data_IF_328098892833
#
_entry.id   IF_328098892833
#
_cell.length_a   1.000
_cell.length_b   1.000
_cell.length_c   1.000
_cell.angle_alpha   90.00
_cell.angle_beta   90.00
_cell.angle_gamma   90.00
#
_symmetry.space_group_name_H-M   'P 1'
#
loop_
_entity.id
_entity.type
_entity.pdbx_description
1 polymer ?
#
# COMPACT_ATOMS: atom_id res chain seq x y z
N UNK A 1 39.89 41.53 -24.64
CA UNK A 1 40.69 40.52 -24.02
C UNK A 1 40.01 39.42 -24.19
N UNK A 2 40.58 38.50 -25.07
CA UNK A 2 40.05 36.95 -25.80
C UNK A 2 40.80 35.88 -24.92
N UNK A 3 39.08 35.67 -24.49
CA UNK A 3 39.68 34.37 -23.40
C UNK A 3 40.23 33.75 -24.68
N UNK A 4 41.62 32.83 -24.13
CA UNK A 4 41.93 31.71 -24.70
C UNK A 4 41.21 30.52 -25.02
N UNK A 5 40.50 29.74 -26.20
CA UNK A 5 39.93 29.13 -26.68
C UNK A 5 39.92 27.68 -26.13
N UNK A 6 41.28 27.33 -25.46
CA UNK A 6 41.48 26.50 -24.61
C UNK A 6 41.01 26.15 -22.99
N UNK A 7 40.99 27.18 -23.06
CA UNK A 7 40.06 27.97 -21.43
C UNK A 7 39.13 27.54 -21.34
N UNK A 8 37.96 28.40 -22.57
CA UNK A 8 37.01 27.77 -22.93
C UNK A 8 36.14 26.72 -23.17
N UNK A 9 37.21 25.84 -23.83
CA UNK A 9 36.68 24.39 -23.87
C UNK A 9 36.82 23.76 -22.75
N UNK A 10 37.81 23.90 -22.19
CA UNK A 10 38.21 23.42 -20.64
C UNK A 10 36.95 23.90 -19.71
N UNK A 11 36.15 25.12 -19.65
CA UNK A 11 35.08 25.20 -19.10
C UNK A 11 33.84 24.86 -19.17
N UNK A 12 33.34 24.22 -20.65
CA UNK A 12 32.71 23.57 -21.06
C UNK A 12 32.67 22.06 -20.86
N UNK A 13 33.79 21.71 -20.54
CA UNK A 13 34.19 19.77 -20.34
C UNK A 13 33.90 20.54 -18.81
N UNK A 14 34.32 20.81 -18.24
CA UNK A 14 34.38 21.32 -16.37
C UNK A 14 32.72 21.01 -16.18
N UNK A 15 31.87 22.10 -17.40
CA UNK A 15 30.60 22.21 -17.06
C UNK A 15 29.51 20.45 -17.37
N UNK A 16 29.75 20.18 -18.63
CA UNK A 16 29.45 18.63 -18.27
C UNK A 16 29.68 17.83 -17.46
N UNK A 17 31.16 18.02 -16.68
CA UNK A 17 31.51 16.58 -16.10
C UNK A 17 30.34 17.31 -14.76
N UNK A 18 29.96 18.32 -14.08
CA UNK A 18 29.23 18.43 -13.22
C UNK A 18 27.50 18.16 -13.74
N UNK A 19 27.35 18.13 -14.75
CA UNK A 19 26.26 18.15 -15.30
C UNK A 19 25.89 16.68 -15.27
N UNK A 20 26.97 15.59 -14.94
CA UNK A 20 26.66 14.33 -14.99
C UNK A 20 26.64 13.90 -13.66
N UNK A 21 26.21 14.56 -12.83
CA UNK A 21 26.24 13.82 -11.72
C UNK A 21 24.23 13.35 -11.77
N UNK A 22 24.62 11.81 -11.46
CA UNK A 22 23.65 10.92 -11.79
C UNK A 22 22.28 11.22 -10.93
N UNK A 23 21.14 11.84 -11.53
CA UNK A 23 20.06 12.29 -10.89
C UNK A 23 19.60 10.75 -10.63
N UNK A 24 19.63 9.96 -9.89
CA UNK A 24 19.32 8.73 -9.34
C UNK A 24 17.83 9.32 -9.22
N UNK A 25 17.07 9.36 -10.21
CA UNK A 25 15.25 9.34 -10.43
C UNK A 25 15.52 7.94 -9.57
N UNK A 26 14.19 8.37 -8.51
CA UNK A 26 13.45 7.29 -7.35
C UNK A 26 12.99 6.36 -8.58
N UNK A 27 13.56 5.11 -8.59
CA UNK A 27 12.60 3.97 -9.50
C UNK A 27 11.41 3.80 -8.85
N UNK A 28 10.38 4.10 -9.18
CA UNK A 28 8.54 3.82 -8.46
C UNK A 28 8.80 1.95 -9.30
N UNK A 29 8.61 1.32 -8.42
CA UNK A 29 8.07 -0.27 -8.44
C UNK A 29 6.59 -0.04 -9.37
N UNK A 30 6.10 -1.67 -10.31
CA UNK A 30 5.24 -1.54 -10.77
C UNK A 30 4.85 -2.89 -9.83
N UNK A 31 3.20 -2.87 -9.94
CA UNK A 31 2.49 -3.91 -9.41
C UNK A 31 1.21 -3.80 -10.26
N UNK A 32 1.12 -5.40 -11.25
CA UNK A 32 0.04 -5.55 -12.21
C UNK A 32 -1.13 -5.71 -11.23
N UNK A 33 -2.72 -5.71 -11.86
CA UNK A 33 -3.25 -6.57 -10.96
C UNK A 33 -4.23 -6.63 -12.28
N UNK A 34 -4.78 -8.19 -11.77
CA UNK A 34 -5.05 -8.90 -13.23
C UNK A 34 -7.11 -9.10 -12.71
N UNK A 35 -7.88 -8.92 -13.91
CA UNK A 35 -9.45 -8.69 -13.82
C UNK A 35 -9.69 -10.30 -13.52
N UNK A 36 -10.26 -10.32 -12.44
CA UNK A 36 -10.98 -11.94 -12.45
C UNK A 36 -12.27 -11.86 -12.50
N UNK A 37 -13.22 -12.78 -13.08
CA UNK A 37 -14.57 -13.23 -13.06
C UNK A 37 -14.66 -14.40 -12.01
N UNK A 38 -13.80 -15.06 -11.65
CA UNK A 38 -13.74 -16.19 -10.67
C UNK A 38 -14.37 -15.50 -9.31
N UNK A 39 -14.98 -16.70 -8.64
CA UNK A 39 -15.41 -16.09 -7.19
C UNK A 39 -14.36 -16.33 -6.46
N UNK A 40 -14.17 -15.54 -5.64
CA UNK A 40 -13.20 -15.73 -4.20
C UNK A 40 -14.04 -16.03 -2.77
N UNK A 41 -13.01 -16.83 -2.48
CA UNK A 41 -13.23 -17.61 -1.18
C UNK A 41 -12.29 -17.28 -0.31
N UNK A 42 -12.91 -16.49 0.51
CA UNK A 42 -12.07 -15.37 1.17
C UNK A 42 -11.61 -16.43 2.89
N UNK A 43 -10.69 -16.76 2.70
CA UNK A 43 -10.30 -17.83 3.45
C UNK A 43 -8.60 -17.74 4.17
N UNK A 44 -8.14 -16.67 3.96
CA UNK A 44 -6.76 -16.14 4.07
C UNK A 44 -5.70 -16.88 3.43
N UNK A 45 -5.87 -17.50 2.00
CA UNK A 45 -5.20 -18.63 1.80
C UNK A 45 -4.94 -17.85 0.22
N UNK A 46 -3.75 -18.30 -0.72
CA UNK A 46 -3.56 -18.34 -1.80
C UNK A 46 -3.94 -19.58 -2.66
N UNK A 47 -4.62 -20.61 -2.23
CA UNK A 47 -5.15 -21.59 -2.69
C UNK A 47 -5.96 -21.28 -4.33
N UNK A 48 -6.22 -20.33 -4.69
CA UNK A 48 -6.91 -20.13 -5.84
C UNK A 48 -6.52 -20.06 -7.01
N UNK A 49 -6.50 -20.58 -8.37
CA UNK A 49 -5.22 -20.23 -9.73
C UNK A 49 -5.21 -19.25 -9.87
N UNK A 50 -6.12 -18.11 -9.85
CA UNK A 50 -5.74 -16.92 -10.33
C UNK A 50 -4.38 -15.84 -9.54
N UNK A 51 -4.53 -16.65 -7.73
CA UNK A 51 -3.05 -16.18 -6.82
C UNK A 51 -2.13 -16.37 -7.96
N UNK A 52 -2.14 -17.83 -8.58
CA UNK A 52 -1.07 -18.26 -8.91
C UNK A 52 -0.13 -17.67 -10.31
N UNK A 53 -1.54 -16.84 -11.25
CA UNK A 53 -0.89 -16.35 -12.20
C UNK A 53 -0.53 -14.84 -12.17
N UNK A 54 -0.44 -14.49 -10.87
CA UNK A 54 -0.39 -12.72 -10.64
C UNK A 54 1.13 -12.88 -10.46
N UNK A 55 2.13 -11.81 -10.92
CA UNK A 55 3.59 -11.76 -9.99
C UNK A 55 3.14 -11.33 -9.04
N UNK A 56 3.76 -11.64 -7.98
CA UNK A 56 3.79 -11.02 -6.39
C UNK A 56 4.93 -9.68 -6.28
N UNK A 57 4.67 -8.45 -6.22
CA UNK A 57 5.48 -7.65 -5.73
C UNK A 57 5.98 -8.43 -4.24
N UNK A 58 7.41 -8.01 -4.62
CA UNK A 58 8.52 -8.37 -3.29
C UNK A 58 9.44 -7.39 -3.07
N UNK A 59 10.45 -7.50 -2.41
CA UNK A 59 11.63 -6.81 -1.91
C UNK A 59 11.73 -5.46 -1.35
N UNK A 60 10.57 -5.95 -0.10
CA UNK A 60 10.44 -4.82 0.77
C UNK A 60 11.99 -4.36 1.43
N UNK A 61 11.48 -2.63 1.42
CA UNK A 61 13.20 -2.07 1.92
C UNK A 61 12.38 -1.53 3.32
N UNK A 62 13.47 -1.82 4.21
CA UNK A 62 13.39 -1.03 5.44
C UNK A 62 13.45 0.33 5.26
N UNK A 63 12.62 0.51 5.80
CA UNK A 63 12.52 2.19 6.53
C UNK A 63 12.98 2.55 8.22
N UNK A 64 12.74 1.40 9.01
CA UNK A 64 13.07 1.59 10.16
C UNK A 64 13.56 -0.10 10.69
N UNK A 65 14.69 -0.66 11.14
CA UNK A 65 15.75 0.66 11.77
C UNK A 65 16.96 0.88 10.57
N UNK A 66 17.27 0.09 9.49
CA UNK A 66 18.18 0.81 8.44
C UNK A 66 17.81 0.90 7.20
N UNK A 67 18.07 1.18 6.29
CA UNK A 67 18.05 1.64 4.73
C UNK A 67 19.02 0.22 4.10
N UNK A 68 18.04 -0.75 4.22
CA UNK A 68 18.17 -1.81 3.74
C UNK A 68 17.15 -3.20 3.04
N UNK A 69 17.54 -3.86 2.35
CA UNK A 69 16.20 -4.86 2.28
C UNK A 69 16.06 -5.36 3.78
N UNK A 70 14.72 -5.69 3.68
CA UNK A 70 13.99 -6.16 4.49
C UNK A 70 14.32 -7.85 5.30
N UNK A 71 14.70 -7.51 6.50
CA UNK A 71 15.01 -9.02 6.80
C UNK A 71 14.12 -10.41 6.82
N UNK A 72 12.55 -10.03 6.67
CA UNK A 72 12.03 -10.85 6.45
C UNK A 72 11.52 -11.22 5.22
N UNK A 73 10.80 -12.02 4.09
CA UNK A 73 10.08 -11.90 2.54
C UNK A 73 8.60 -11.49 3.47
N UNK A 74 8.09 -10.42 2.56
CA UNK A 74 6.97 -10.11 2.34
C UNK A 74 6.35 -10.58 0.54
N UNK A 75 5.23 -10.44 0.61
CA UNK A 75 4.73 -10.95 -0.98
C UNK A 75 3.15 -10.27 -0.84
N UNK A 76 3.36 -9.51 -2.03
CA UNK A 76 1.70 -8.70 -2.10
C UNK A 76 1.13 -9.15 -3.73
N UNK A 77 0.13 -9.23 -3.96
CA UNK A 77 -0.16 -9.68 -5.02
C UNK A 77 -1.70 -9.08 -5.09
N UNK A 78 -2.17 -8.60 -6.59
CA UNK A 78 -3.45 -7.81 -6.15
C UNK A 78 -4.09 -8.48 -7.63
N UNK A 79 -5.70 -8.71 -7.11
CA UNK A 79 -6.76 -9.10 -9.02
C UNK A 79 -7.77 -8.11 -8.40
N UNK A 80 -8.55 -7.84 -9.36
CA UNK A 80 -9.92 -6.60 -9.14
C UNK A 80 -11.03 -7.70 -10.04
N UNK A 81 -11.95 -7.12 -9.65
CA UNK A 81 -13.55 -7.44 -10.53
C UNK A 81 -13.83 -6.05 -10.53
N UNK A 82 -15.33 -6.31 -11.19
CA UNK A 82 -15.61 -4.23 -11.24
C UNK A 82 -16.58 -4.14 -10.08
N UNK A 83 -16.06 -5.18 -8.97
CA UNK A 83 -17.12 -4.32 -7.85
C UNK A 83 -15.79 -4.22 -6.60
N UNK A 84 -14.53 -5.11 -6.71
CA UNK A 84 -13.94 -5.23 -5.74
C UNK A 84 -12.65 -5.37 -5.87
N UNK A 85 -11.84 -4.93 -5.09
CA UNK A 85 -10.07 -5.18 -5.03
C UNK A 85 -10.00 -6.23 -4.43
N UNK A 86 -8.88 -7.43 -4.36
CA UNK A 86 -8.54 -8.14 -3.65
C UNK A 86 -7.24 -8.15 -3.38
N UNK A 87 -6.10 -7.99 -2.31
CA UNK A 87 -5.28 -8.06 -1.84
C UNK A 87 -4.81 -9.27 -0.87
N UNK A 88 -3.66 -9.92 -1.75
CA UNK A 88 -3.80 -11.19 -0.79
C UNK A 88 -1.77 -10.69 -0.44
N UNK A 89 -1.56 -10.65 0.91
CA UNK A 89 -0.45 -10.22 1.24
C UNK A 89 0.02 -11.49 2.34
N UNK A 90 1.42 -12.08 1.77
CA UNK A 90 2.02 -13.48 3.35
C UNK A 90 3.04 -12.99 3.63
N UNK A 91 3.42 -12.77 4.54
CA UNK A 91 4.38 -11.89 5.28
C UNK A 91 5.32 -13.40 6.28
N UNK A 92 6.76 -13.46 5.62
CA UNK A 92 6.96 -14.36 6.21
C UNK A 92 7.52 -13.81 7.70
N UNK A 93 7.73 -14.48 8.42
CA UNK A 93 8.15 -14.42 9.68
C UNK A 93 8.94 -16.08 10.41
N UNK A 94 10.18 -16.06 10.36
CA UNK A 94 10.78 -17.14 11.10
C UNK A 94 10.59 -17.38 11.68
N UNK A 95 10.27 -16.64 13.08
CA UNK A 95 10.15 -16.79 14.61
C UNK A 95 9.46 -17.33 15.29
N UNK A 96 7.90 -17.36 14.39
CA UNK A 96 6.70 -17.44 14.82
C UNK A 96 6.26 -16.76 15.88
N UNK A 97 6.35 -16.19 16.22
CA UNK A 97 6.45 -15.15 16.93
C UNK A 97 5.65 -13.74 16.81
N UNK A 98 4.42 -13.67 17.24
CA UNK A 98 3.87 -12.44 16.67
C UNK A 98 3.24 -11.40 17.87
N UNK A 99 3.73 -9.83 17.85
CA UNK A 99 3.01 -9.42 18.73
C UNK A 99 1.52 -8.48 18.43
N UNK A 100 1.09 -8.77 19.34
CA UNK A 100 -0.97 -8.53 19.37
C UNK A 100 -1.59 -8.00 20.26
N UNK A 101 -0.78 -6.82 20.75
CA UNK A 101 -1.28 -6.54 22.33
C UNK A 101 -2.69 -5.93 22.52
N UNK A 102 -3.37 -5.84 21.13
CA UNK A 102 -4.77 -6.07 21.13
C UNK A 102 -5.53 -6.47 20.17
N UNK A 103 -7.27 -6.99 20.96
CA UNK A 103 -7.87 -7.74 19.64
C UNK A 103 -8.88 -7.07 19.28
N UNK A 104 -9.00 -5.58 19.83
CA UNK A 104 -10.32 -4.25 19.36
C UNK A 104 -10.08 -4.18 18.09
N UNK A 105 -11.08 -4.26 17.17
CA UNK A 105 -11.38 -3.13 15.82
C UNK A 105 -10.78 -1.60 16.19
N UNK A 106 -9.81 -0.95 15.36
CA UNK A 106 -9.64 0.19 14.94
C UNK A 106 -8.80 0.20 16.65
N UNK A 107 -8.45 -0.21 16.78
CA UNK A 107 -7.11 0.07 18.05
C UNK A 107 -6.23 1.03 17.96
N UNK A 108 -5.81 1.93 18.99
CA UNK A 108 -4.87 2.78 19.15
C UNK A 108 -3.63 1.92 19.77
N UNK A 109 -3.73 0.84 20.27
CA UNK A 109 -2.78 0.00 20.93
C UNK A 109 -2.03 -0.10 19.98
N UNK A 110 -0.59 0.92 20.31
CA UNK A 110 0.67 0.41 19.42
C UNK A 110 1.44 -0.86 19.77
N UNK A 111 2.32 -1.39 18.58
CA UNK A 111 2.72 -2.35 18.64
C UNK A 111 2.50 -4.02 18.42
N UNK A 112 1.31 -3.64 17.54
CA UNK A 112 0.37 -4.83 16.54
C UNK A 112 1.51 -4.90 15.40
N UNK A 113 2.36 -6.61 15.25
CA UNK A 113 2.92 -7.11 13.86
C UNK A 113 1.24 -6.68 12.69
N UNK A 114 1.63 -5.76 12.09
CA UNK A 114 0.66 -5.18 10.82
C UNK A 114 1.04 -5.84 9.54
N UNK A 115 0.17 -5.83 8.43
CA UNK A 115 0.55 -5.45 7.17
C UNK A 115 -0.41 -4.15 6.67
N UNK A 116 -0.26 -3.25 5.62
CA UNK A 116 -0.79 -1.84 5.83
C UNK A 116 -1.22 -1.97 4.01
N UNK A 117 -2.32 -2.01 3.66
CA UNK A 117 -2.05 -1.08 1.98
C UNK A 117 -2.34 0.18 1.72
N UNK A 118 -2.21 1.04 1.06
CA UNK A 118 -1.78 1.95 1.07
C UNK A 118 -2.17 2.45 -0.55
N UNK A 119 -3.41 3.17 -0.81
CA UNK A 119 -4.08 3.52 -2.27
C UNK A 119 -4.40 4.88 -2.52
N UNK A 120 -4.11 5.62 -2.85
CA UNK A 120 -4.06 6.89 -3.69
C UNK A 120 -4.73 6.54 -4.80
N UNK A 121 -5.14 6.91 -5.05
CA UNK A 121 -7.03 6.65 -6.09
C UNK A 121 -6.53 7.59 -7.03
N UNK A 122 -6.07 8.87 -7.25
CA UNK A 122 -6.20 9.90 -7.70
C UNK A 122 -4.73 10.52 -8.42
N UNK A 123 -4.06 9.56 -7.29
CA UNK A 123 -2.65 9.94 -8.04
C UNK A 123 -1.95 11.32 -8.03
N UNK A 124 -2.71 11.87 -6.69
CA UNK A 124 -2.68 13.43 -6.01
C UNK A 124 -1.30 13.41 -5.27
N UNK A 125 -1.05 12.46 -4.87
CA UNK A 125 -0.05 12.25 -3.34
C UNK A 125 -0.29 13.48 -2.45
N UNK A 126 -1.42 13.51 -2.44
CA UNK A 126 -2.25 14.09 -1.11
C UNK A 126 -3.02 13.44 -0.14
N UNK A 127 -3.92 12.33 -1.01
CA UNK A 127 -5.09 11.54 -0.33
C UNK A 127 -4.49 10.09 -0.44
N UNK A 128 -5.12 9.31 0.55
CA UNK A 128 -4.89 7.72 0.48
C UNK A 128 -5.67 7.06 1.12
N UNK A 129 -6.13 6.36 0.81
CA UNK A 129 -6.93 4.91 1.82
C UNK A 129 -6.16 4.14 2.38
N UNK A 130 -6.46 3.68 3.66
CA UNK A 130 -5.48 3.47 4.57
C UNK A 130 -6.18 1.69 4.86
N UNK A 131 -5.94 0.77 5.03
CA UNK A 131 -6.68 -0.35 5.19
C UNK A 131 -5.34 -1.07 6.18
N UNK A 132 -5.68 -1.84 7.10
CA UNK A 132 -4.57 -2.82 8.00
C UNK A 132 -4.60 -3.84 8.37
N UNK A 133 -4.49 -4.67 8.16
CA UNK A 133 -4.43 -6.33 9.31
C UNK A 133 -3.34 -6.44 9.89
N UNK A 134 -3.65 -7.72 11.04
CA UNK A 134 -2.73 -8.05 11.71
C UNK A 134 -2.75 -9.95 11.53
N UNK A 135 -1.71 -10.50 12.11
CA UNK A 135 -1.79 -12.11 12.30
C UNK A 135 -3.10 -12.75 12.24
N UNK A 136 -4.29 -11.66 13.38
CA UNK A 136 -5.35 -13.23 14.01
C UNK A 136 -6.96 -11.93 13.23
N UNK A 137 -6.61 -11.35 11.80
CA UNK A 137 -7.72 -10.31 10.98
C UNK A 137 -8.20 -9.40 11.67
N UNK A 138 -8.03 -8.32 12.52
CA UNK A 138 -8.20 -7.14 13.08
C UNK A 138 -8.02 -6.54 12.16
N UNK A 139 -9.08 -5.46 12.04
CA UNK A 139 -9.05 -4.72 11.25
C UNK A 139 -8.99 -3.10 11.57
N UNK A 140 -8.15 -2.48 10.90
CA UNK A 140 -8.26 -0.74 10.91
C UNK A 140 -8.18 -0.07 9.33
N UNK A 141 -9.32 1.15 9.65
CA UNK A 141 -9.11 1.55 7.87
C UNK A 141 -9.26 3.21 8.53
N UNK A 142 -8.41 3.85 7.49
CA UNK A 142 -8.56 5.23 7.67
C UNK A 142 -8.28 6.15 6.12
N UNK A 143 -8.87 7.60 6.40
CA UNK A 143 -7.90 8.27 5.49
C UNK A 143 -6.83 8.95 5.99
N UNK A 144 -5.84 8.74 4.87
CA UNK A 144 -4.46 9.21 4.92
C UNK A 144 -4.72 10.86 3.92
N UNK A 145 -4.10 11.96 4.53
CA UNK A 145 -4.41 13.28 4.03
C UNK A 145 -3.03 13.79 4.49
N UNK A 146 -2.58 15.14 3.75
CA UNK A 146 -1.66 15.93 4.13
C UNK A 146 -0.41 15.11 3.35
N UNK A 147 -0.34 14.78 2.23
CA UNK A 147 1.08 13.73 1.54
C UNK A 147 1.13 12.80 2.52
N UNK A 148 0.69 12.22 4.01
CA UNK A 148 0.57 11.30 4.55
C UNK A 148 0.88 11.89 6.44
N UNK A 149 0.96 12.82 6.12
CA UNK A 149 0.79 13.64 7.63
C UNK A 149 -0.53 13.36 8.67
N UNK A 150 -1.34 13.53 7.94
CA UNK A 150 -2.50 13.11 9.04
C UNK A 150 -3.23 11.81 8.43
N UNK A 151 -3.61 10.86 9.82
CA UNK A 151 -4.36 9.99 9.49
C UNK A 151 -5.82 10.31 10.01
N UNK A 152 -6.69 9.87 9.40
CA UNK A 152 -8.17 10.47 9.88
C UNK A 152 -8.72 8.44 10.58
N UNK A 153 -8.66 8.14 11.30
CA UNK A 153 -9.09 7.17 11.86
C UNK A 153 -10.57 6.69 12.14
N UNK A 154 -11.45 8.16 11.83
CA UNK A 154 -12.54 7.94 11.90
C UNK A 154 -13.26 7.81 10.77
N UNK A 155 -12.74 7.82 9.62
CA UNK A 155 -13.31 7.31 8.20
C UNK A 155 -13.52 5.73 8.63
N UNK A 156 -14.63 5.03 8.23
CA UNK A 156 -15.04 3.66 8.42
C UNK A 156 -15.56 3.26 6.89
N UNK A 157 -15.08 1.65 6.58
CA UNK A 157 -16.45 1.33 5.64
C UNK A 157 -16.87 -0.32 5.71
N UNK A 158 -17.10 -0.52 5.14
CA UNK A 158 -17.87 -1.88 5.08
C UNK A 158 -16.40 -2.95 4.04
N UNK A 159 -15.48 -3.53 4.93
CA UNK A 159 -14.57 -4.68 3.98
C UNK A 159 -14.71 -5.78 4.57
N UNK A 160 -13.88 -6.21 3.99
CA UNK A 160 -13.34 -7.98 4.89
C UNK A 160 -11.90 -8.38 4.95
N UNK A 161 -11.68 -9.45 5.74
CA UNK A 161 -10.28 -9.51 5.61
C UNK A 161 -10.49 -11.16 6.16
N UNK A 162 -9.90 -12.29 5.71
CA UNK A 162 -9.19 -13.58 6.33
C UNK A 162 -7.86 -13.81 6.88
N UNK A 163 -7.15 -14.23 7.42
CA UNK A 163 -5.96 -14.86 8.23
C UNK A 163 -5.92 -15.86 8.29
N UNK A 164 -4.63 -16.00 8.03
CA UNK A 164 -3.90 -17.98 8.11
C UNK A 164 -2.93 -17.39 8.33
N UNK A 165 -2.62 -18.24 9.98
CA UNK A 165 -1.21 -18.54 10.24
C UNK A 165 -0.24 -19.87 9.65
N UNK A 166 0.58 -20.04 9.05
CA UNK A 166 1.27 -21.00 9.09
C UNK A 166 2.81 -21.16 9.71
N UNK A 167 3.19 -22.35 9.41
CA UNK A 167 4.57 -22.54 9.56
C UNK A 167 5.89 -21.39 9.30
N UNK A 168 5.91 -20.32 9.71
CA UNK A 168 7.27 -19.33 9.59
C UNK A 168 6.50 -18.29 8.53
N UNK A 169 4.83 -18.28 8.45
CA UNK A 169 4.51 -16.87 7.90
C UNK A 169 3.24 -16.97 8.26
N UNK A 170 2.63 -15.63 7.93
CA UNK A 170 1.07 -15.45 8.04
C UNK A 170 0.63 -15.21 6.43
N UNK A 171 -0.70 -15.04 6.62
CA UNK A 171 -1.48 -14.78 5.13
C UNK A 171 -2.37 -13.72 5.79
N UNK A 172 -2.47 -12.33 4.89
CA UNK A 172 -3.83 -11.57 4.69
C UNK A 172 -4.61 -11.70 3.24
N UNK A 173 -6.22 -12.34 3.16
CA UNK A 173 -6.69 -11.77 2.16
C UNK A 173 -8.23 -10.58 2.13
N UNK A 174 -7.49 -9.70 1.55
CA UNK A 174 -8.14 -8.58 1.45
C UNK A 174 -9.69 -8.42 1.23
N UNK A 175 -10.45 -8.23 1.05
CA UNK A 175 -12.13 -7.87 -0.25
C UNK A 175 -12.18 -6.28 0.38
N UNK A 176 -11.74 -5.25 -0.67
CA UNK A 176 -12.06 -4.04 -0.49
C UNK A 176 -12.91 -3.97 -1.34
N UNK A 177 -14.19 -3.07 -1.17
CA UNK A 177 -15.70 -2.41 -2.22
C UNK A 177 -15.05 -1.50 -3.02
N UNK A 178 -14.89 -1.36 -4.27
CA UNK A 178 -14.89 -0.34 -5.10
C UNK A 178 -15.55 0.90 -5.11
N UNK A 179 -17.24 0.73 -4.98
CA UNK A 179 -17.61 1.51 -4.76
C UNK A 179 -17.89 2.43 -3.25
N UNK A 180 -16.84 2.15 -2.46
CA UNK A 180 -16.58 3.12 -1.23
C UNK A 180 -15.40 3.61 -1.10
N UNK A 181 -14.39 3.20 -2.21
CA UNK A 181 -13.43 4.26 -2.52
C UNK A 181 -13.89 5.50 -3.87
N UNK A 182 -12.82 6.45 -3.89
CA UNK A 182 -12.97 7.74 -4.54
C UNK A 182 -12.21 7.46 -5.61
N UNK A 183 -12.34 7.42 -7.06
CA UNK A 183 -11.32 6.99 -7.63
C UNK A 183 -11.63 7.82 -9.08
N UNK A 184 -11.07 8.17 -10.26
CA UNK A 184 -11.56 8.87 -11.45
C UNK A 184 -11.97 7.67 -12.16
N UNK A 185 -13.30 7.77 -13.20
CA UNK A 185 -14.04 7.00 -14.11
C UNK A 185 -12.64 6.37 -15.12
N UNK A 186 -12.92 5.36 -15.08
CA UNK A 186 -12.08 4.27 -16.29
C UNK A 186 -10.35 4.08 -15.88
N UNK A 187 -9.73 4.43 -14.72
CA UNK A 187 -8.80 4.16 -14.28
C UNK A 187 -7.97 3.05 -14.49
N UNK A 188 -7.11 3.66 -15.18
CA UNK A 188 -6.32 1.94 -15.57
C UNK A 188 -4.67 1.96 -14.66
N UNK A 189 -4.41 2.88 -13.17
CA UNK A 189 -3.34 2.81 -12.32
C UNK A 189 -3.68 3.86 -11.32
N UNK A 190 -3.08 3.51 -10.23
CA UNK A 190 -2.87 3.86 -8.96
C UNK A 190 -1.90 4.15 -8.49
N UNK A 191 -1.94 5.40 -7.01
CA UNK A 191 -0.19 5.17 -6.76
C UNK A 191 -0.63 4.30 -5.30
N UNK A 192 0.29 3.48 -5.05
CA UNK A 192 0.00 2.00 -4.13
C UNK A 192 1.53 1.85 -3.23
N UNK A 193 1.29 1.35 -1.98
CA UNK A 193 2.24 1.08 -1.48
C UNK A 193 1.74 0.04 -0.51
N UNK A 194 2.40 -0.80 -0.06
CA UNK A 194 1.98 -1.64 1.20
C UNK A 194 3.24 -1.68 2.21
N UNK A 195 2.61 -1.27 3.15
CA UNK A 195 3.92 -1.30 4.42
C UNK A 195 3.77 -2.59 5.13
N UNK A 196 4.86 -2.91 6.21
CA UNK A 196 4.83 -4.01 7.18
C UNK A 196 5.25 -3.51 8.49
N UNK A 197 4.57 -3.83 9.41
CA UNK A 197 5.52 -3.77 10.74
C UNK A 197 5.99 -5.55 11.23
N UNK A 198 6.59 -5.61 11.66
CA UNK A 198 7.50 -6.69 12.42
C UNK A 198 7.65 -6.72 13.38
N UNK A 199 7.18 -6.22 14.73
CA UNK A 199 7.24 -5.69 16.00
C UNK A 199 8.40 -6.67 16.49
N UNK A 200 8.53 -8.10 16.74
CA UNK A 200 9.55 -8.84 17.39
C UNK A 200 10.66 -8.91 16.56
N UNK A 201 11.05 -8.31 15.58
CA UNK A 201 12.35 -7.79 14.66
C UNK A 201 12.51 -6.67 15.13
N UNK A 202 11.33 -5.83 15.27
CA UNK A 202 11.32 -4.14 15.42
C UNK A 202 11.75 -3.89 13.85
N UNK A 203 11.67 -4.46 13.17
CA UNK A 203 11.62 -3.77 12.09
C UNK A 203 10.25 -3.16 11.07
N UNK A 204 10.53 -1.90 10.31
CA UNK A 204 9.48 -1.46 9.35
C UNK A 204 9.79 -2.00 8.22
N UNK A 205 8.67 -2.02 6.96
CA UNK A 205 9.50 -2.31 5.83
C UNK A 205 8.25 -1.88 5.05
N UNK A 206 8.55 -1.37 3.80
CA UNK A 206 7.72 -1.03 2.55
C UNK A 206 7.79 -1.43 1.54
N UNK A 207 7.21 -1.94 0.22
CA UNK A 207 7.12 -2.42 -0.60
C UNK A 207 7.86 -1.43 -2.11
N UNK A 208 7.91 -0.34 -1.94
CA UNK A 208 8.31 0.76 -2.76
C UNK A 208 9.81 1.67 -1.30
N UNK A 209 10.54 1.84 -2.06
CA UNK A 209 11.09 2.05 -1.19
C UNK A 209 11.11 3.69 -0.69
N UNK A 210 10.93 3.58 0.65
CA UNK A 210 10.94 5.20 1.41
C UNK A 210 12.06 5.13 2.07
N UNK A 211 12.99 6.66 1.68
CA UNK A 211 14.24 7.15 2.68
C UNK A 211 13.86 6.78 4.00
N UNK A 212 14.61 6.09 4.73
CA UNK A 212 14.90 6.45 6.49
C UNK A 212 14.90 8.04 7.05
N UNK A 213 15.09 9.06 6.53
CA UNK A 213 14.89 9.77 6.70
C UNK A 213 13.26 10.58 6.47
N UNK A 214 12.89 9.61 5.66
CA UNK A 214 10.98 10.29 4.97
C UNK A 214 10.04 9.44 6.32
N UNK A 215 8.98 10.19 6.15
CA UNK A 215 7.86 9.28 6.59
C UNK A 215 7.46 8.05 5.88
N UNK A 216 6.99 6.95 7.15
CA UNK A 216 6.97 5.68 5.84
C UNK A 216 5.78 5.70 5.25
N UNK A 217 4.55 6.64 5.71
CA UNK A 217 3.25 7.10 4.94
C UNK A 217 3.62 8.11 3.97
N UNK A 218 4.71 8.73 3.37
CA UNK A 218 5.07 9.76 2.23
C UNK A 218 4.74 9.42 1.01
N UNK A 219 3.10 9.88 0.65
CA UNK A 219 2.81 9.62 -0.64
C UNK A 219 3.51 9.92 -1.84
N UNK A 220 4.64 10.46 -1.87
CA UNK A 220 5.74 10.70 -2.77
C UNK A 220 6.09 9.29 -3.34
N UNK A 221 6.59 8.83 -2.64
CA UNK A 221 7.42 7.33 -2.64
C UNK A 221 6.38 6.17 -2.97
N UNK A 222 5.11 6.43 -3.01
CA UNK A 222 4.15 4.93 -3.54
C UNK A 222 4.76 4.71 -4.85
N UNK A 223 4.78 3.11 -4.76
CA UNK A 223 4.70 2.41 -6.32
C UNK A 223 3.41 3.01 -7.45
N UNK A 224 3.13 2.17 -8.11
CA UNK A 224 2.14 2.04 -9.44
C UNK A 224 1.10 0.63 -9.20
N UNK A 225 0.12 1.03 -8.72
CA UNK A 225 -0.73 -0.54 -9.06
C UNK A 225 -1.34 -0.25 -10.89
N UNK A 226 -1.14 -1.44 -11.54
CA UNK A 226 -1.61 -1.20 -12.49
C UNK A 226 -2.78 -2.26 -13.30
N UNK A 227 -3.53 -1.45 -13.85
CA UNK A 227 -4.86 -2.22 -13.73
C UNK A 227 -5.19 -2.93 -15.17
N UNK A 228 -4.71 -4.33 -15.51
CA UNK A 228 -5.02 -4.90 -17.02
C UNK A 228 -6.18 -4.58 -17.65
N UNK A 229 -7.18 -4.60 -16.49
CA UNK A 229 -8.79 -4.01 -17.15
C UNK A 229 -8.97 -2.26 -16.39
N UNK A 230 -8.97 -1.55 -17.26
CA UNK A 230 -9.49 -0.60 -16.77
C UNK A 230 -10.59 -0.16 -15.77
N UNK A 231 -10.56 0.35 -14.73
CA UNK A 231 -11.93 0.21 -13.35
C UNK A 231 -12.84 1.13 -14.36
N UNK A 232 -14.37 0.37 -13.99
CA UNK A 232 -15.46 0.71 -14.17
C UNK A 232 -15.40 2.41 -13.85
N UNK A 233 -16.85 2.69 -13.14
CA UNK A 233 -16.99 4.06 -13.11
C UNK A 233 -17.22 3.85 -11.60
N UNK A 234 -16.77 5.02 -10.97
CA UNK A 234 -16.83 5.28 -9.35
C UNK A 234 -18.73 5.13 -9.20
N UNK A 235 -19.12 4.24 -8.34
CA UNK A 235 -20.34 4.13 -7.84
C UNK A 235 -20.25 4.90 -6.42
N UNK A 236 -20.98 6.20 -6.26
CA UNK A 236 -21.41 6.83 -4.77
C UNK A 236 -22.48 6.11 -4.35
N UNK A 237 -22.46 5.22 -3.42
CA UNK A 237 -23.26 4.97 -2.76
C UNK A 237 -24.17 5.58 -1.89
N UNK A 238 -25.21 6.15 -2.17
CA UNK A 238 -25.98 6.91 -0.83
C UNK A 238 -26.69 6.60 -0.23
N UNK A 239 -26.82 6.19 1.49
CA UNK A 239 -27.34 5.37 2.13
C UNK A 239 -28.20 6.75 2.69
N UNK A 240 -29.84 6.80 2.32
CA UNK A 240 -30.95 7.06 3.04
C UNK A 240 -31.16 6.89 4.67
N UNK A 241 -31.05 7.41 5.32
CA UNK A 241 -31.04 7.19 7.11
C UNK A 241 -32.09 7.59 7.28
N UNK A 242 -33.81 7.24 7.32
CA UNK A 242 -34.78 7.95 7.18
C UNK A 242 -34.75 8.51 8.90
N UNK A 243 -35.17 9.77 9.24
CA UNK A 243 -34.89 9.84 10.46
C UNK A 243 -36.59 10.10 10.98
N UNK A 244 -37.29 10.04 12.08
CA UNK A 244 -38.31 10.19 12.30
C UNK A 244 -38.20 11.27 13.66
N UNK A 245 -38.52 12.33 14.27
CA UNK A 245 -38.51 12.98 15.53
C UNK A 245 -40.24 12.52 15.82
N UNK A 246 -40.55 11.81 16.45
CA UNK A 246 -41.96 12.40 17.84
C UNK A 246 -42.16 13.20 18.41
N UNK A 247 -42.80 14.44 18.07
CA UNK A 247 -43.32 15.57 19.13
C UNK A 247 -44.07 14.88 19.83
N UNK A 248 -43.85 14.25 21.26
CA UNK A 248 -44.85 14.47 22.51
C UNK A 248 -45.25 15.68 22.80
N UNK A 249 -46.46 16.19 22.49
CA UNK A 249 -47.70 16.96 22.60
C UNK A 249 -47.95 16.97 24.03
#
# INVERSE_FOLDING_TARGET
MVLNNNIFCLLIYLLNFFFNTLVNAQEFKNLYSTYTDQSIDLDGKDDEEFWNQNSAGEEFWQNFPSDSLASQKTEVKIVHNDNYIYAFIKAFNSSNKYSIPSLERDSSVPGNDAVVLLFDTYKDGNNAFFFESNPVGLKKDALVSEGGDDIDMTWDIKWEVETYIGNGFYQCEFKIPLNSLKFPDGSKDWRFQVFRADIFTGEFSLWNKVPINQKAFDLGFFGNLIFDNPLGKSKTQITVIPYTSGINS
#
